data_IF_303976810527
#
_entry.id   IF_303976810527
#
_cell.length_a   1.000
_cell.length_b   1.000
_cell.length_c   1.000
_cell.angle_alpha   90.00
_cell.angle_beta   90.00
_cell.angle_gamma   90.00
#
_symmetry.space_group_name_H-M   'P 1'
#
loop_
_entity.id
_entity.type
_entity.pdbx_description
1 polymer ?
#
# COMPACT_ATOMS: atom_id res chain seq x y z
N UNK A 1 25.44 -0.07 -6.67
CA UNK A 1 23.86 0.67 -6.81
C UNK A 1 23.55 0.70 -5.25
N UNK A 2 22.98 1.86 -5.01
CA UNK A 2 22.35 2.64 -4.06
C UNK A 2 21.27 1.66 -3.78
N UNK A 3 21.18 0.51 -3.15
CA UNK A 3 19.68 -0.19 -2.18
C UNK A 3 19.11 0.86 -1.59
N UNK A 4 18.96 2.43 -2.17
CA UNK A 4 18.01 3.36 -1.32
C UNK A 4 16.86 2.94 -0.89
N UNK A 5 16.63 2.87 0.33
CA UNK A 5 15.34 2.82 1.30
C UNK A 5 14.42 3.13 0.47
N UNK A 6 13.26 2.30 -0.03
CA UNK A 6 11.99 2.23 -0.49
C UNK A 6 11.29 3.72 0.66
N UNK A 7 10.44 4.07 -1.02
CA UNK A 7 10.29 5.33 -0.14
C UNK A 7 8.83 5.71 -1.48
N UNK A 8 8.07 6.59 -0.55
CA UNK A 8 6.23 6.98 -1.87
C UNK A 8 7.19 7.27 -3.06
N UNK A 9 7.65 8.43 -3.44
CA UNK A 9 8.37 8.58 -4.98
C UNK A 9 9.13 7.64 -5.62
N UNK A 10 9.66 6.64 -5.05
CA UNK A 10 10.46 5.83 -5.80
C UNK A 10 9.49 4.47 -6.33
N UNK A 11 8.32 4.48 -5.81
CA UNK A 11 7.49 3.43 -6.46
C UNK A 11 6.46 4.33 -7.22
N UNK A 12 6.00 5.69 -6.60
CA UNK A 12 5.36 6.15 -7.72
C UNK A 12 5.95 6.48 -8.97
N UNK A 13 7.40 6.85 -8.96
CA UNK A 13 7.67 6.99 -10.55
C UNK A 13 7.71 5.54 -10.93
N UNK A 14 8.05 4.39 -10.26
CA UNK A 14 7.98 3.13 -11.00
C UNK A 14 7.24 2.22 -11.34
N UNK A 15 5.95 3.09 -11.46
CA UNK A 15 4.38 2.28 -11.95
C UNK A 15 3.54 3.49 -12.35
N UNK A 16 2.77 3.33 -13.26
CA UNK A 16 1.57 4.14 -13.61
C UNK A 16 0.28 3.91 -12.24
N UNK A 17 0.32 4.97 -11.32
CA UNK A 17 -0.59 5.14 -10.47
C UNK A 17 -1.56 6.54 -11.15
N UNK A 18 -2.54 6.55 -10.47
CA UNK A 18 -3.78 7.03 -10.89
C UNK A 18 -4.40 7.71 -8.88
N UNK A 19 -4.66 9.30 -9.07
CA UNK A 19 -5.36 9.29 -7.93
C UNK A 19 -6.39 9.40 -7.97
N UNK A 20 -6.61 9.14 -6.84
CA UNK A 20 -8.18 8.48 -6.48
C UNK A 20 -8.85 9.59 -6.01
N UNK A 21 -10.27 10.06 -7.05
CA UNK A 21 -10.70 11.38 -7.03
C UNK A 21 -11.48 11.61 -5.73
N UNK A 22 -11.26 12.86 -5.22
CA UNK A 22 -11.53 13.49 -3.93
C UNK A 22 -10.85 12.32 -2.97
N UNK A 23 -9.49 12.39 -2.77
CA UNK A 23 -8.62 11.70 -2.07
C UNK A 23 -7.19 11.78 -2.02
N UNK A 24 -7.01 12.91 -1.72
CA UNK A 24 -5.90 13.56 -1.97
C UNK A 24 -4.58 12.49 -1.22
N UNK A 25 -3.35 12.54 -1.96
CA UNK A 25 -2.48 11.79 -1.67
C UNK A 25 -2.65 10.26 -1.72
N UNK A 26 -3.44 9.74 -2.18
CA UNK A 26 -4.10 8.22 -2.29
C UNK A 26 -3.55 7.75 -4.10
N UNK A 27 -3.39 7.22 -4.82
CA UNK A 27 -3.01 6.65 -5.34
C UNK A 27 -3.17 5.07 -6.09
N UNK A 28 -3.91 4.93 -6.89
CA UNK A 28 -4.68 3.29 -7.20
C UNK A 28 -3.18 3.10 -8.25
N UNK A 29 -2.87 1.22 -8.04
CA UNK A 29 -2.24 1.28 -9.33
C UNK A 29 -3.09 0.96 -10.66
N UNK A 30 -2.81 1.20 -11.65
CA UNK A 30 -3.53 1.28 -13.08
C UNK A 30 -3.33 -0.14 -13.35
N UNK A 31 -4.83 -0.61 -13.46
CA UNK A 31 -4.64 -2.24 -13.70
C UNK A 31 -4.73 -2.45 -15.51
N UNK A 32 -4.32 -1.09 -16.15
CA UNK A 32 -4.16 -1.07 -17.97
C UNK A 32 -3.15 -1.41 -17.79
N UNK A 33 -1.97 -0.51 -17.36
CA UNK A 33 -0.65 -0.81 -17.96
C UNK A 33 -0.13 -1.69 -16.53
N UNK A 34 -0.18 -2.40 -15.92
CA UNK A 34 0.04 -3.21 -14.74
C UNK A 34 -0.42 -4.50 -14.23
N UNK A 35 -1.05 -4.86 -15.20
CA UNK A 35 -2.45 -5.89 -14.98
C UNK A 35 -1.79 -7.10 -14.31
N UNK A 36 -0.60 -7.46 -14.68
CA UNK A 36 -0.05 -8.68 -13.67
C UNK A 36 0.37 -8.23 -12.38
N UNK A 37 1.15 -7.66 -11.84
CA UNK A 37 1.00 -6.51 -10.74
C UNK A 37 -0.65 -7.07 -9.80
N UNK A 38 -1.59 -6.99 -10.06
CA UNK A 38 -2.82 -7.42 -9.30
C UNK A 38 -2.62 -8.80 -8.34
N UNK A 39 -1.88 -9.81 -9.22
CA UNK A 39 -1.47 -10.80 -9.07
C UNK A 39 -0.36 -11.22 -7.85
N UNK A 40 0.15 -10.55 -7.69
CA UNK A 40 1.41 -9.93 -6.83
C UNK A 40 1.02 -9.69 -5.33
N UNK A 41 1.32 -10.36 -4.26
CA UNK A 41 1.71 -9.99 -2.90
C UNK A 41 2.03 -9.03 -2.75
N UNK A 42 1.53 -7.85 -1.91
CA UNK A 42 2.63 -7.05 -1.69
C UNK A 42 3.73 -7.15 -1.02
N UNK A 43 4.19 -8.17 -0.04
CA UNK A 43 5.54 -7.99 0.39
C UNK A 43 6.26 -8.45 -0.93
N UNK A 44 6.16 -9.08 -1.80
CA UNK A 44 6.95 -9.21 -3.14
C UNK A 44 7.09 -8.27 -3.94
N UNK A 45 6.00 -7.45 -4.23
CA UNK A 45 5.57 -6.52 -4.83
C UNK A 45 6.81 -5.19 -4.25
N UNK A 46 6.48 -5.31 -3.42
CA UNK A 46 7.88 -4.28 -2.09
C UNK A 46 9.03 -5.05 -2.26
N UNK A 47 9.49 -6.27 -3.24
CA UNK A 47 10.43 -6.78 -3.21
C UNK A 47 11.11 -7.16 -1.60
N UNK A 48 10.54 -7.30 -1.22
CA UNK A 48 10.73 -7.96 0.63
C UNK A 48 11.73 -6.75 1.32
N UNK A 49 11.46 -5.70 0.74
CA UNK A 49 12.02 -4.46 1.74
C UNK A 49 11.34 -3.89 2.56
N UNK A 50 9.93 -3.89 3.00
CA UNK A 50 9.83 -3.50 3.98
C UNK A 50 8.46 -4.91 4.82
N UNK A 51 8.18 -4.08 5.96
CA UNK A 51 7.35 -5.72 6.91
C UNK A 51 6.03 -5.32 6.02
N UNK A 52 5.44 -6.24 5.58
CA UNK A 52 3.29 -6.07 5.77
C UNK A 52 2.97 -6.46 6.89
N UNK A 53 2.07 -6.09 7.21
CA UNK A 53 1.11 -6.58 8.29
C UNK A 53 -0.05 -6.79 7.31
N UNK A 54 -1.10 -7.71 8.00
CA UNK A 54 -2.25 -8.13 7.59
C UNK A 54 -3.33 -7.30 8.69
N UNK A 55 -4.34 -6.47 7.92
CA UNK A 55 -5.17 -6.47 9.41
C UNK A 55 -6.62 -6.64 8.85
N UNK A 56 -7.76 -6.86 9.43
CA UNK A 56 -9.28 -7.18 9.15
C UNK A 56 -9.61 -5.25 9.64
N UNK A 57 -10.84 -5.21 8.84
CA UNK A 57 -11.76 -4.25 9.56
C UNK A 57 -13.28 -4.40 9.68
N UNK A 58 -13.86 -4.14 10.25
CA UNK A 58 -15.59 -3.95 9.89
C UNK A 58 -16.10 -3.18 9.01
N UNK A 59 -14.98 -2.39 8.11
CA UNK A 59 -16.02 -1.04 7.63
C UNK A 59 -15.56 -1.83 5.83
N UNK A 60 -14.52 -2.85 5.56
CA UNK A 60 -14.64 -3.59 4.69
C UNK A 60 -13.95 -4.99 4.50
N UNK A 61 -14.35 -5.96 3.66
CA UNK A 61 -14.55 -7.49 3.96
C UNK A 61 -13.16 -8.01 3.39
N UNK A 62 -12.95 -7.17 2.73
CA UNK A 62 -11.35 -8.01 2.04
C UNK A 62 -10.42 -7.81 3.06
N UNK A 63 -9.06 -8.48 3.35
CA UNK A 63 -8.57 -7.91 4.18
C UNK A 63 -7.14 -7.11 3.15
N UNK A 64 -6.48 -6.69 4.77
CA UNK A 64 -6.17 -5.50 4.41
C UNK A 64 -4.31 -5.45 4.34
N UNK A 65 -3.58 -5.67 3.42
CA UNK A 65 -2.26 -5.65 4.14
C UNK A 65 -1.28 -3.96 4.02
N UNK A 66 -0.79 -3.73 4.77
CA UNK A 66 -0.06 -2.71 4.85
C UNK A 66 1.44 -2.74 5.19
N UNK A 67 2.04 -2.17 4.21
CA UNK A 67 3.40 -1.67 3.92
C UNK A 67 3.77 0.23 4.61
N UNK A 68 4.54 0.15 5.50
CA UNK A 68 4.76 1.39 6.17
C UNK A 68 6.11 2.09 5.42
N UNK A 69 6.49 2.84 5.14
CA UNK A 69 8.19 3.57 4.95
C UNK A 69 7.80 5.13 5.62
N UNK A 70 8.42 5.97 5.55
CA UNK A 70 9.35 7.09 6.27
C UNK A 70 7.96 8.11 5.53
N UNK A 71 7.92 8.30 4.57
CA UNK A 71 7.17 9.34 4.02
C UNK A 71 5.56 9.09 3.19
N UNK A 72 4.76 7.69 3.68
CA UNK A 72 3.82 7.00 3.08
C UNK A 72 4.03 5.64 3.64
N UNK A 73 2.91 4.91 2.71
CA UNK A 73 2.73 3.73 2.58
C UNK A 73 2.28 3.33 1.30
N UNK A 74 2.18 1.91 1.18
CA UNK A 74 1.34 0.29 0.40
C UNK A 74 0.42 0.36 1.27
N UNK A 75 -0.86 0.17 0.74
CA UNK A 75 -2.12 -0.60 1.35
C UNK A 75 -2.65 -1.18 0.16
N UNK A 76 -3.34 -2.13 0.26
CA UNK A 76 -3.45 -3.31 -0.87
C UNK A 76 -4.83 -4.02 -0.09
N UNK A 77 -5.93 -4.35 -0.73
CA UNK A 77 -7.11 -5.13 -0.66
C UNK A 77 -6.80 -6.67 -1.03
N UNK A 78 -7.15 -7.54 0.00
CA UNK A 78 -6.67 -9.00 -0.52
C UNK A 78 -8.34 -9.39 -1.35
N UNK A 79 -8.44 -9.73 -2.37
CA UNK A 79 -9.83 -9.89 -3.31
C UNK A 79 -10.17 -11.32 -3.05
N UNK A 80 -11.01 -11.91 -2.56
CA UNK A 80 -11.76 -13.20 -2.74
C UNK A 80 -11.01 -14.07 -4.21
N UNK A 81 -10.52 -13.36 -4.99
CA UNK A 81 -10.39 -14.33 -5.94
C UNK A 81 -8.29 -14.32 -6.57
N UNK A 82 -8.14 -13.77 -5.08
CA UNK A 82 -6.36 -14.07 -4.94
C UNK A 82 -6.01 -12.82 -5.60
N UNK A 83 -6.77 -11.51 -5.97
CA UNK A 83 -5.77 -10.19 -6.70
C UNK A 83 -5.58 -9.75 -5.64
N UNK A 84 -4.81 -8.16 -6.16
CA UNK A 84 -4.48 -7.22 -4.93
C UNK A 84 -5.09 -6.30 -5.34
N UNK A 85 -5.63 -5.11 -4.42
CA UNK A 85 -6.28 -3.82 -5.74
C UNK A 85 -4.83 -2.74 -4.55
N UNK A 86 -4.06 -2.45 -4.79
CA UNK A 86 -2.51 -1.92 -4.36
C UNK A 86 -2.98 -0.05 -4.62
N UNK A 87 -3.04 0.39 -3.09
CA UNK A 87 -3.19 1.73 -3.05
C UNK A 87 -1.17 2.34 -2.47
N UNK A 88 -0.87 3.14 -3.54
CA UNK A 88 0.34 4.02 -2.71
C UNK A 88 -0.08 5.47 -1.97
N UNK A 89 0.09 5.42 -1.11
CA UNK A 89 -0.34 6.98 -0.04
C UNK A 89 0.97 7.34 0.52
N UNK A 90 0.68 8.58 0.25
CA UNK A 90 2.06 9.66 1.34
C UNK A 90 0.96 9.52 2.72
N UNK A 91 2.24 10.03 3.71
CA UNK A 91 2.02 9.88 4.87
C UNK A 91 0.40 10.26 5.80
N UNK A 92 0.34 11.44 4.91
CA UNK A 92 -1.37 12.05 5.09
C UNK A 92 -2.55 11.31 4.50
N UNK A 93 -2.67 10.83 3.51
CA UNK A 93 -3.53 10.17 2.71
C UNK A 93 -3.43 8.74 3.17
N UNK A 94 -2.52 8.05 4.09
CA UNK A 94 -2.15 6.79 4.97
C UNK A 94 -2.68 7.05 6.20
N UNK A 95 -2.35 8.11 6.74
CA UNK A 95 -3.05 8.10 8.14
C UNK A 95 -4.53 8.01 8.27
N UNK A 96 -4.94 9.28 7.53
CA UNK A 96 -6.47 9.42 7.06
C UNK A 96 -7.06 8.53 7.09
N UNK A 97 -6.55 7.25 6.08
CA UNK A 97 -7.75 5.49 5.35
C UNK A 97 -7.28 5.36 6.64
N UNK A 98 -5.86 4.65 7.30
CA UNK A 98 -5.73 3.68 8.50
C UNK A 98 -6.81 4.04 9.74
N UNK A 99 -7.28 5.50 9.84
CA UNK A 99 -8.08 5.99 11.02
C UNK A 99 -8.68 5.77 10.71
N UNK A 100 -9.87 5.90 9.13
CA UNK A 100 -11.17 5.63 8.99
C UNK A 100 -11.31 3.85 9.06
N UNK A 101 -10.42 3.40 8.97
CA UNK A 101 -10.41 1.45 8.52
C UNK A 101 -10.36 1.19 10.22
N UNK A 102 -9.93 1.97 11.29
CA UNK A 102 -9.81 1.54 12.46
C UNK A 102 -8.67 1.19 12.86
N UNK A 103 -7.48 0.59 12.08
CA UNK A 103 -6.04 0.10 11.96
C UNK A 103 -5.41 0.95 12.86
N UNK A 104 -4.56 0.49 13.53
CA UNK A 104 -3.02 0.86 14.22
C UNK A 104 -2.48 0.13 14.01
N UNK A 105 -1.29 0.44 13.62
CA UNK A 105 0.38 -0.31 13.28
C UNK A 105 1.34 -0.19 14.14
N UNK A 106 1.56 -1.10 14.53
CA UNK A 106 2.63 -1.22 15.92
C UNK A 106 3.62 -1.69 14.74
N UNK A 107 4.39 -0.09 14.99
CA UNK A 107 5.88 -0.78 14.68
C UNK A 107 6.83 -1.06 15.41
N UNK A 108 6.98 -2.14 15.74
CA UNK A 108 7.51 -3.01 16.93
C UNK A 108 9.13 -3.18 16.66
N UNK A 109 9.21 -2.14 15.60
CA UNK A 109 11.02 -2.07 14.93
C UNK A 109 12.15 -0.82 15.40
N UNK A 110 11.03 0.08 16.30
CA UNK A 110 11.74 0.84 17.26
C UNK A 110 11.45 0.34 18.84
N UNK A 111 12.05 -0.60 19.69
CA UNK A 111 12.07 -0.67 20.66
C UNK A 111 13.82 -0.99 20.88
#
# INVERSE_FOLDING_TARGET
MESGVLNFAKLFESYSWKEIKNCPGRYVLSKTDNRRLCFIPPKEFLNNQILIQIFTSEICRDAIHIGKFADGGLLSYEKSDGTYVHTLNNSSGLTRKMNHLNIHFDDDSIR
#
